data_IF_195602146842
#
_entry.id   IF_195602146842
#
_cell.length_a   1.000
_cell.length_b   1.000
_cell.length_c   1.000
_cell.angle_alpha   90.00
_cell.angle_beta   90.00
_cell.angle_gamma   90.00
#
_symmetry.space_group_name_H-M   'P 1'
#
loop_
_entity.id
_entity.type
_entity.pdbx_description
1 polymer ?
#
# COMPACT_ATOMS: atom_id res chain seq x y z
N UNK A 1 -3.70 3.80 19.85
CA UNK A 1 -3.34 2.64 18.83
C UNK A 1 -3.64 2.77 17.83
N UNK A 2 -2.29 2.42 16.99
CA UNK A 2 -1.68 3.00 15.73
C UNK A 2 -2.31 1.46 14.59
N UNK A 3 -3.57 1.47 13.82
CA UNK A 3 -4.36 0.28 13.21
C UNK A 3 -3.77 0.79 11.87
N UNK A 4 -3.06 0.03 10.60
CA UNK A 4 -3.04 0.29 9.29
C UNK A 4 -2.95 -0.65 8.49
N UNK A 5 -2.78 -0.88 7.23
CA UNK A 5 -2.77 -2.13 6.26
C UNK A 5 -1.33 -1.62 5.55
N UNK A 6 -0.63 -2.76 6.06
CA UNK A 6 0.43 -3.45 5.42
C UNK A 6 0.05 -3.83 3.54
N UNK A 7 0.48 -2.97 2.54
CA UNK A 7 0.32 -3.32 1.40
C UNK A 7 1.42 -3.97 0.15
N UNK A 8 1.46 -4.96 0.03
CA UNK A 8 2.37 -5.74 -1.20
C UNK A 8 2.37 -6.36 -1.97
N UNK A 9 3.46 -5.49 -2.88
CA UNK A 9 2.57 -6.12 -4.83
C UNK A 9 4.32 -5.94 -5.65
N UNK A 10 4.08 -5.85 -6.58
CA UNK A 10 5.30 -5.81 -7.59
C UNK A 10 5.02 -4.62 -8.64
N UNK A 11 6.51 -4.04 -8.30
CA UNK A 11 5.93 -3.06 -10.02
C UNK A 11 7.76 -2.92 -10.10
N UNK A 12 8.08 -2.74 -11.58
CA UNK A 12 9.53 -2.34 -11.97
C UNK A 12 9.72 -0.63 -12.57
N UNK A 13 8.43 0.07 -12.13
CA UNK A 13 7.83 1.05 -12.26
C UNK A 13 7.95 2.37 -11.31
N UNK A 14 9.15 2.85 -10.99
CA UNK A 14 9.31 4.05 -9.76
C UNK A 14 7.55 4.94 -10.20
N UNK A 15 7.58 5.12 -11.19
CA UNK A 15 6.53 5.79 -11.81
C UNK A 15 4.87 5.40 -11.24
N UNK A 16 4.57 3.64 -11.33
CA UNK A 16 3.67 3.28 -11.29
C UNK A 16 3.36 3.40 -9.45
N UNK A 17 5.28 2.70 -8.69
CA UNK A 17 4.89 3.22 -7.34
C UNK A 17 4.56 4.44 -6.36
N UNK A 18 5.47 5.67 -7.19
CA UNK A 18 4.73 6.87 -6.79
C UNK A 18 3.38 6.96 -7.33
N UNK A 19 2.22 6.84 -8.00
CA UNK A 19 1.12 7.05 -8.41
C UNK A 19 0.29 6.01 -7.67
N UNK A 20 0.76 5.19 -6.98
CA UNK A 20 0.29 4.05 -5.94
C UNK A 20 -0.40 4.95 -4.55
N UNK A 21 1.47 5.58 -4.32
CA UNK A 21 1.53 6.22 -2.74
C UNK A 21 0.64 7.74 -3.18
N UNK A 22 0.57 7.86 -4.42
CA UNK A 22 -0.43 9.59 -4.49
C UNK A 22 -1.93 9.31 -4.48
N UNK A 23 -2.15 8.33 -5.16
CA UNK A 23 -3.73 7.77 -5.21
C UNK A 23 -4.28 7.73 -3.93
N UNK A 24 -3.35 6.61 -2.88
CA UNK A 24 -4.06 6.27 -1.51
C UNK A 24 -3.69 7.10 -0.82
N UNK A 25 -3.06 8.20 -0.78
CA UNK A 25 -3.15 9.18 0.14
C UNK A 25 -4.67 10.14 -0.14
N UNK A 26 -4.44 10.03 -1.78
CA UNK A 26 -5.57 11.01 -2.00
C UNK A 26 -6.97 11.01 -1.09
N UNK A 27 -7.34 9.00 -1.80
CA UNK A 27 -8.43 8.79 -1.55
C UNK A 27 -8.80 8.58 -0.06
N UNK A 28 -7.88 8.73 0.70
CA UNK A 28 -7.77 8.07 2.49
C UNK A 28 -7.39 9.31 2.77
N UNK A 29 -7.05 10.34 2.39
CA UNK A 29 -6.83 11.70 2.98
C UNK A 29 -5.35 10.85 4.52
N UNK A 30 -4.80 9.96 4.32
CA UNK A 30 -4.34 9.41 4.95
C UNK A 30 -2.45 9.58 5.11
N UNK A 31 -1.72 9.33 5.67
CA UNK A 31 -0.37 9.21 5.42
C UNK A 31 -0.08 7.72 4.99
N UNK A 32 0.63 7.75 3.95
CA UNK A 32 1.53 6.26 3.37
C UNK A 32 2.70 6.52 3.31
N UNK A 33 3.71 5.59 3.84
CA UNK A 33 4.96 5.54 4.53
C UNK A 33 5.68 4.23 3.42
N UNK A 34 6.37 5.07 2.56
CA UNK A 34 7.07 3.80 1.64
C UNK A 34 8.19 3.43 2.62
N UNK A 35 8.50 1.95 2.02
CA UNK A 35 9.43 1.03 2.86
C UNK A 35 10.15 0.66 1.60
N UNK A 36 11.65 1.10 1.46
CA UNK A 36 12.48 0.51 0.01
C UNK A 36 13.14 -0.36 0.60
N UNK A 37 13.18 -1.79 -0.44
CA UNK A 37 13.39 -2.72 -0.50
C UNK A 37 15.11 -3.06 -1.20
N UNK A 38 15.97 -3.43 -0.39
CA UNK A 38 17.59 -3.33 -1.53
C UNK A 38 17.84 -4.55 -1.91
N UNK A 39 17.08 -5.67 -1.60
CA UNK A 39 16.94 -7.13 -2.08
C UNK A 39 16.09 -7.50 -3.56
N UNK A 40 15.10 -7.34 -3.44
CA UNK A 40 14.44 -6.84 -4.69
C UNK A 40 13.93 -5.81 -5.03
N UNK A 41 14.26 -5.33 -6.39
CA UNK A 41 14.25 -3.76 -6.76
C UNK A 41 12.33 -3.97 -7.16
N UNK A 42 12.14 -4.81 -7.62
CA UNK A 42 10.29 -4.82 -7.91
C UNK A 42 9.76 -5.06 -6.98
N UNK A 43 10.03 -5.71 -5.39
CA UNK A 43 9.02 -5.89 -4.71
C UNK A 43 8.81 -4.34 -4.06
N UNK A 44 7.44 -4.37 -3.56
CA UNK A 44 7.16 -2.59 -3.23
C UNK A 44 6.55 -3.05 -2.05
N UNK A 45 6.70 -2.43 -1.11
CA UNK A 45 6.11 -2.41 0.85
C UNK A 45 5.69 -1.09 0.87
N UNK A 46 4.31 -1.35 1.60
CA UNK A 46 4.40 0.40 2.13
C UNK A 46 2.52 0.05 3.24
N UNK A 47 3.11 1.14 3.84
CA UNK A 47 2.05 1.24 5.18
C UNK A 47 1.25 2.36 4.91
N UNK A 48 -0.05 2.08 5.17
CA UNK A 48 -1.29 3.13 5.17
C UNK A 48 -1.90 3.05 6.24
N UNK A 49 -1.62 4.19 6.73
CA UNK A 49 -1.95 4.45 7.99
C UNK A 49 -3.77 5.08 8.40
N UNK A 50 -4.04 3.69 7.98
CA UNK A 50 -5.37 3.97 8.11
C UNK A 50 -6.29 3.13 9.36
N UNK A 51 -7.18 3.40 10.46
CA UNK A 51 -7.72 3.16 10.88
C UNK A 51 -8.86 2.17 11.11
N UNK A 52 -9.73 2.36 10.14
CA UNK A 52 -11.12 1.72 9.58
C UNK A 52 -10.68 0.57 9.28
N UNK A 53 -11.40 -0.80 9.36
CA UNK A 53 -11.23 -2.07 8.82
C UNK A 53 -12.18 -1.95 7.31
N UNK A 54 -11.98 -3.20 6.80
CA UNK A 54 -12.98 -3.49 5.52
C UNK A 54 -12.59 -2.79 4.31
N UNK A 55 -11.58 -1.70 4.16
CA UNK A 55 -10.94 -1.22 3.22
C UNK A 55 -9.89 -2.33 2.08
N UNK A 56 -9.48 -3.23 2.60
CA UNK A 56 -8.69 -4.05 2.07
C UNK A 56 -8.87 -4.51 0.29
N UNK A 57 -10.06 -4.40 -0.27
CA UNK A 57 -10.58 -4.73 -1.23
C UNK A 57 -10.73 -3.90 -2.27
N UNK A 58 -10.77 -2.28 -1.57
CA UNK A 58 -10.81 -1.05 -2.27
C UNK A 58 -9.02 -0.76 -2.51
N UNK A 59 -8.24 -1.10 -1.14
CA UNK A 59 -6.57 -0.80 -1.50
C UNK A 59 -6.01 -1.73 -2.64
N UNK A 60 -6.55 -3.16 -2.47
CA UNK A 60 -6.28 -3.77 -4.02
C UNK A 60 -6.82 -3.20 -4.98
N UNK A 61 -7.96 -3.04 -5.28
CA UNK A 61 -8.16 -2.37 -6.65
C UNK A 61 -7.72 -1.28 -6.96
N UNK A 62 -7.75 -0.54 -6.17
CA UNK A 62 -6.62 1.05 -6.37
C UNK A 62 -5.14 0.42 -6.64
N UNK A 63 -4.56 -0.46 -6.50
CA UNK A 63 -2.92 -0.68 -6.24
C UNK A 63 -2.99 -1.55 -7.81
N UNK A 64 -3.75 -2.72 -8.08
CA UNK A 64 -4.08 -3.72 -8.88
C UNK A 64 -4.35 -2.79 -10.59
N UNK A 65 -5.55 -1.78 -10.15
CA UNK A 65 -5.35 -1.02 -11.52
C UNK A 65 -4.56 -0.04 -11.98
N UNK A 66 -3.19 0.13 -11.18
CA UNK A 66 -2.27 1.26 -11.63
C UNK A 66 -0.86 0.24 -11.77
N UNK A 67 -0.86 -0.93 -11.14
CA UNK A 67 0.28 -1.91 -11.36
C UNK A 67 0.33 -2.89 -12.58
N UNK A 68 -0.78 -3.43 -12.32
CA UNK A 68 -1.48 -4.71 -13.11
C UNK A 68 -0.42 -5.79 -12.81
N UNK A 69 -0.57 -5.29 -11.17
CA UNK A 69 0.24 -6.72 -10.38
C UNK A 69 -0.76 -7.89 -9.40
N UNK A 70 -0.28 -8.68 -9.15
CA UNK A 70 -0.94 -9.38 -7.70
C UNK A 70 -0.68 -8.30 -6.26
N UNK A 71 -1.30 -7.86 -6.04
CA UNK A 71 -1.35 -7.36 -4.57
C UNK A 71 -1.88 -7.92 -3.48
N UNK A 72 -1.27 -8.00 -2.11
CA UNK A 72 -1.64 -8.46 -0.95
C UNK A 72 -1.67 -6.91 0.45
N UNK A 73 -3.08 -7.74 1.12
CA UNK A 73 -3.57 -6.26 1.61
C UNK A 73 -3.56 -7.11 3.23
N UNK A 74 -2.61 -6.58 4.16
CA UNK A 74 -2.96 -7.53 5.67
C UNK A 74 -3.74 -5.91 6.37
N UNK A 75 -4.42 -6.20 7.31
CA UNK A 75 -5.03 -5.33 8.21
C UNK A 75 -4.34 -5.25 9.56
N UNK A 76 -3.70 -4.57 10.44
CA UNK A 76 -2.61 -4.76 11.17
C UNK A 76 -2.84 -3.89 12.40
N UNK A 77 -3.19 -4.62 13.70
CA UNK A 77 -3.06 -3.49 15.15
C UNK A 77 -1.88 -3.35 15.93
N UNK A 78 -1.21 -2.68 15.48
CA UNK A 78 0.30 -2.46 15.67
C UNK A 78 0.13 -2.37 17.32
N UNK A 79 -0.80 -1.96 18.16
CA UNK A 79 -0.77 -2.42 19.63
C UNK A 79 -0.48 -3.59 20.89
N UNK A 80 0.56 -4.06 19.97
CA UNK A 80 1.43 -4.86 21.12
C UNK A 80 2.80 -5.00 21.17
#
# INVERSE_FOLDING_TARGET
MKKLYRVYYNTYSDEEHRRVIEELTRRFGVEVIDYPTIVVPEFRFIEVKLEEEGKEEEIRSIVSSITNSRVKVDWIDTSR
#
